data_IF_923482157518
#
_entry.id   IF_923482157518
#
_cell.length_a   1.000
_cell.length_b   1.000
_cell.length_c   1.000
_cell.angle_alpha   90.00
_cell.angle_beta   90.00
_cell.angle_gamma   90.00
#
_symmetry.space_group_name_H-M   'P 1'
#
loop_
_entity.id
_entity.type
_entity.pdbx_description
1 polymer ?
#
# COMPACT_ATOMS: atom_id res chain seq x y z
N UNK A 1 -14.48 -39.83 -18.06
CA UNK A 1 -13.52 -39.00 -17.11
C UNK A 1 -14.95 -37.35 -17.53
N UNK A 2 -15.71 -37.37 -16.46
CA UNK A 2 -16.60 -35.98 -16.94
C UNK A 2 -16.05 -35.21 -16.77
N UNK A 3 -16.26 -34.07 -17.85
CA UNK A 3 -15.97 -33.15 -18.05
C UNK A 3 -16.43 -32.01 -17.46
N UNK A 4 -15.79 -31.41 -16.39
CA UNK A 4 -16.38 -30.91 -14.75
C UNK A 4 -17.36 -29.47 -15.84
N UNK A 5 -18.56 -28.88 -14.67
CA UNK A 5 -19.47 -27.96 -16.12
C UNK A 5 -18.93 -26.77 -15.80
N UNK A 6 -17.81 -26.22 -15.56
CA UNK A 6 -16.85 -25.20 -15.62
C UNK A 6 -15.57 -25.21 -16.54
N UNK A 7 -15.32 -26.15 -16.83
CA UNK A 7 -14.05 -26.42 -17.93
C UNK A 7 -14.25 -25.70 -19.02
N UNK A 8 -12.90 -24.60 -18.95
CA UNK A 8 -12.69 -23.86 -19.76
C UNK A 8 -11.80 -24.76 -20.99
N UNK A 9 -12.46 -24.35 -22.77
CA UNK A 9 -12.35 -25.61 -23.34
C UNK A 9 -10.84 -25.11 -24.03
N UNK A 10 -9.90 -25.94 -24.07
CA UNK A 10 -8.28 -26.16 -24.10
C UNK A 10 -7.94 -25.27 -25.03
N UNK A 11 -9.09 -25.27 -26.11
CA UNK A 11 -8.61 -23.71 -27.01
C UNK A 11 -8.80 -22.21 -26.47
N UNK A 12 -9.73 -22.23 -25.55
CA UNK A 12 -9.93 -21.33 -24.52
C UNK A 12 -8.77 -20.45 -23.68
N UNK A 13 -8.19 -21.99 -23.06
CA UNK A 13 -7.38 -21.80 -22.31
C UNK A 13 -5.79 -21.65 -23.10
N UNK A 14 -5.41 -22.00 -24.39
CA UNK A 14 -4.53 -21.95 -24.55
C UNK A 14 -4.37 -19.90 -24.87
N UNK A 15 -5.45 -19.73 -25.47
CA UNK A 15 -5.82 -18.29 -25.82
C UNK A 15 -5.67 -17.28 -24.83
N UNK A 16 -6.33 -17.35 -23.51
CA UNK A 16 -6.01 -16.57 -22.80
C UNK A 16 -4.40 -16.81 -22.01
N UNK A 17 -3.53 -17.71 -22.04
CA UNK A 17 -2.60 -18.06 -21.94
C UNK A 17 -1.23 -17.15 -22.84
N UNK A 18 -1.43 -17.14 -23.87
CA UNK A 18 -0.89 -16.33 -25.31
C UNK A 18 -1.07 -14.75 -24.37
N UNK A 19 -2.62 -14.27 -24.19
CA UNK A 19 -2.73 -12.70 -23.94
C UNK A 19 -1.91 -12.74 -22.37
N UNK A 20 -2.02 -13.38 -21.51
CA UNK A 20 -1.23 -13.24 -20.37
C UNK A 20 0.23 -13.73 -20.66
N UNK A 21 0.98 -14.06 -21.15
CA UNK A 21 2.24 -14.23 -22.06
C UNK A 21 2.41 -12.98 -22.21
N UNK A 22 1.88 -12.00 -23.29
CA UNK A 22 1.72 -10.88 -24.25
C UNK A 22 1.94 -10.15 -23.07
N UNK A 23 0.69 -9.66 -21.78
CA UNK A 23 0.97 -8.89 -20.82
C UNK A 23 1.60 -9.05 -20.11
N UNK A 24 2.42 -10.19 -19.67
CA UNK A 24 3.59 -10.27 -18.49
C UNK A 24 4.75 -9.73 -19.35
N UNK A 25 4.97 -9.57 -21.02
CA UNK A 25 6.00 -9.17 -21.52
C UNK A 25 6.27 -7.91 -21.74
N UNK A 26 4.54 -7.25 -21.57
CA UNK A 26 4.70 -5.57 -21.95
C UNK A 26 4.97 -4.83 -19.95
N UNK A 27 5.38 -5.68 -19.76
CA UNK A 27 5.11 -5.34 -18.16
C UNK A 27 6.10 -5.34 -17.67
N UNK A 28 7.28 -6.71 -17.97
CA UNK A 28 8.55 -7.02 -17.22
C UNK A 28 9.69 -5.85 -18.50
N UNK A 29 9.29 -6.07 -19.90
CA UNK A 29 10.47 -5.31 -20.68
C UNK A 29 10.50 -3.77 -20.39
N UNK A 30 9.81 -2.66 -20.14
CA UNK A 30 10.50 -1.86 -19.49
C UNK A 30 11.09 -1.67 -18.47
N UNK A 31 11.33 -2.48 -17.60
CA UNK A 31 12.00 -3.40 -16.35
C UNK A 31 13.22 -3.17 -16.40
N UNK A 32 13.24 -4.35 -17.49
CA UNK A 32 14.53 -4.84 -18.33
C UNK A 32 14.92 -3.73 -19.12
N UNK A 33 14.86 -3.63 -19.32
CA UNK A 33 14.99 -1.96 -20.48
C UNK A 33 15.96 -0.96 -19.18
N UNK A 34 15.09 -1.01 -18.12
CA UNK A 34 15.77 0.52 -17.31
C UNK A 34 16.56 -0.52 -16.56
N UNK A 35 16.94 -1.72 -16.24
CA UNK A 35 18.01 -2.55 -15.70
C UNK A 35 19.60 -2.08 -17.40
N UNK A 36 18.78 -2.53 -18.24
CA UNK A 36 20.28 -2.75 -19.16
C UNK A 36 20.82 -1.21 -19.12
N UNK A 37 19.61 0.22 -19.09
CA UNK A 37 20.77 1.40 -19.21
C UNK A 37 21.30 1.34 -18.03
N UNK A 38 20.46 0.76 -17.09
CA UNK A 38 21.46 1.20 -15.68
C UNK A 38 23.35 0.79 -15.39
N UNK A 39 23.50 -0.53 -16.66
CA UNK A 39 24.40 -1.17 -16.91
C UNK A 39 25.19 -1.26 -18.38
N UNK A 40 25.01 0.10 -18.92
CA UNK A 40 24.98 0.31 -20.46
C UNK A 40 26.21 1.61 -19.75
N UNK A 41 27.22 2.48 -21.09
CA UNK A 41 27.90 3.10 -20.93
C UNK A 41 27.16 4.16 -21.87
N UNK A 42 27.39 5.64 -20.79
CA UNK A 42 26.55 6.43 -21.14
C UNK A 42 27.07 7.80 -22.92
N UNK A 43 28.46 7.31 -23.23
CA UNK A 43 28.40 7.81 -24.34
C UNK A 43 27.85 6.68 -25.34
N UNK A 44 27.58 5.84 -25.19
CA UNK A 44 27.18 4.50 -25.99
C UNK A 44 25.31 4.91 -26.18
N UNK A 45 25.06 5.15 -24.79
CA UNK A 45 23.60 5.53 -24.70
C UNK A 45 22.98 6.63 -25.62
N UNK A 46 23.65 8.05 -25.45
CA UNK A 46 23.49 9.14 -25.93
C UNK A 46 23.65 9.08 -27.54
N UNK A 47 24.84 8.10 -28.08
CA UNK A 47 24.89 8.04 -29.49
C UNK A 47 23.82 7.09 -30.30
N UNK A 48 23.65 5.89 -29.68
CA UNK A 48 22.95 5.14 -30.10
C UNK A 48 21.39 4.69 -29.81
N UNK A 49 21.40 5.24 -28.38
CA UNK A 49 20.05 5.19 -28.07
C UNK A 49 19.55 3.77 -26.96
N UNK A 50 18.40 3.93 -26.72
CA UNK A 50 18.31 2.86 -25.65
C UNK A 50 17.80 1.59 -26.52
N UNK A 51 18.45 0.43 -25.80
CA UNK A 51 18.26 -0.75 -26.53
C UNK A 51 18.35 -1.78 -25.70
N UNK A 52 17.49 -3.15 -26.12
CA UNK A 52 17.42 -4.58 -25.12
C UNK A 52 19.16 -4.71 -24.90
N UNK A 53 19.88 -4.87 -25.64
CA UNK A 53 21.05 -5.29 -26.17
C UNK A 53 22.22 -4.10 -26.00
N UNK A 54 22.90 -4.23 -24.75
CA UNK A 54 23.85 -2.94 -24.40
C UNK A 54 25.13 -3.45 -25.24
N UNK A 55 25.32 -2.78 -26.20
CA UNK A 55 27.08 -2.58 -27.20
C UNK A 55 27.83 -2.39 -26.26
N UNK A 56 27.91 -1.90 -24.94
CA UNK A 56 29.27 -1.51 -24.36
C UNK A 56 28.52 -1.38 -23.02
N UNK A 57 28.67 -2.23 -21.86
CA UNK A 57 28.74 -2.19 -20.68
C UNK A 57 29.49 -0.85 -19.59
N UNK A 58 28.96 -0.49 -19.01
CA UNK A 58 30.12 0.00 -17.90
C UNK A 58 29.39 -0.07 -16.35
N UNK A 59 29.72 0.33 -15.66
CA UNK A 59 29.54 -0.03 -14.09
C UNK A 59 29.60 1.53 -13.45
N UNK A 60 30.31 2.57 -14.54
CA UNK A 60 30.23 4.30 -13.95
C UNK A 60 29.16 4.50 -13.60
N UNK A 61 28.05 4.13 -13.91
CA UNK A 61 26.80 5.41 -13.20
C UNK A 61 26.24 4.49 -11.66
N UNK A 62 26.72 3.14 -11.37
CA UNK A 62 26.99 2.87 -10.16
C UNK A 62 28.29 3.19 -8.66
N UNK A 63 29.20 3.64 -9.50
CA UNK A 63 30.51 4.15 -9.01
C UNK A 63 30.35 5.51 -8.86
N UNK A 64 29.73 5.80 -10.01
CA UNK A 64 29.10 7.65 -9.56
C UNK A 64 28.04 7.89 -8.08
N UNK A 65 26.95 6.56 -8.33
CA UNK A 65 26.04 6.43 -7.17
C UNK A 65 26.73 6.25 -5.69
N UNK A 66 27.45 5.49 -5.78
CA UNK A 66 28.27 4.87 -4.35
C UNK A 66 29.24 5.69 -4.25
N UNK A 67 29.66 7.52 -5.05
CA UNK A 67 30.54 8.13 -4.33
C UNK A 67 29.85 9.15 -4.05
N UNK A 68 28.69 9.69 -4.03
CA UNK A 68 27.33 10.44 -3.43
C UNK A 68 27.42 9.54 -2.30
N UNK A 69 27.78 8.09 -1.63
CA UNK A 69 27.47 7.52 -0.17
C UNK A 69 26.31 7.93 0.03
N UNK A 70 26.63 9.24 1.13
CA UNK A 70 25.99 9.92 2.38
C UNK A 70 24.93 10.77 1.55
N UNK A 71 24.60 11.33 0.59
CA UNK A 71 23.58 11.86 0.32
C UNK A 71 22.43 10.21 0.04
N UNK A 72 23.09 9.44 -0.62
CA UNK A 72 22.07 8.11 -0.84
C UNK A 72 21.42 7.37 0.66
N UNK A 73 22.75 7.07 1.42
CA UNK A 73 22.43 6.71 2.86
C UNK A 73 21.95 7.42 3.84
N UNK A 74 21.42 8.64 3.84
CA UNK A 74 20.39 9.63 4.28
C UNK A 74 19.24 9.66 3.68
N UNK A 75 19.04 9.26 2.47
CA UNK A 75 18.05 9.26 1.28
C UNK A 75 17.38 7.84 2.05
N UNK A 76 17.96 6.76 1.91
CA UNK A 76 17.40 5.32 1.58
C UNK A 76 16.87 5.34 3.49
N UNK A 77 17.45 5.77 4.20
CA UNK A 77 17.64 5.86 5.39
C UNK A 77 15.81 6.43 5.75
N UNK A 78 16.34 7.61 5.64
CA UNK A 78 14.80 8.25 5.46
C UNK A 78 13.33 7.80 4.57
N UNK A 79 13.53 7.21 3.81
CA UNK A 79 12.63 6.50 3.14
C UNK A 79 12.19 5.15 3.71
N UNK A 80 13.23 3.69 4.35
CA UNK A 80 13.10 2.71 4.83
C UNK A 80 12.39 3.71 6.97
N UNK A 81 12.77 4.53 7.47
CA UNK A 81 12.54 5.02 8.57
C UNK A 81 10.58 5.50 8.08
N UNK A 82 10.13 6.03 7.08
CA UNK A 82 9.24 6.75 6.67
C UNK A 82 8.25 5.58 6.59
N UNK A 83 8.69 4.85 5.37
CA UNK A 83 7.71 3.35 5.47
C UNK A 83 7.32 2.73 6.29
N UNK A 84 8.24 2.00 7.25
CA UNK A 84 7.78 1.19 8.14
C UNK A 84 6.97 1.84 9.21
N UNK A 85 7.68 2.99 9.54
CA UNK A 85 7.24 3.59 10.95
C UNK A 85 5.68 4.49 10.25
N UNK A 86 5.34 4.75 9.36
CA UNK A 86 4.08 5.16 8.34
C UNK A 86 3.68 4.17 8.05
N UNK A 87 4.20 2.87 7.80
CA UNK A 87 3.08 2.22 7.69
C UNK A 87 2.60 1.07 8.69
N UNK A 88 3.05 1.03 9.71
CA UNK A 88 2.85 0.36 11.08
C UNK A 88 1.99 1.16 11.47
N UNK A 89 1.90 2.84 11.85
CA UNK A 89 1.33 3.61 12.20
C UNK A 89 -0.33 3.72 11.66
N UNK A 90 -0.38 4.01 10.06
CA UNK A 90 -1.17 3.90 9.39
C UNK A 90 -1.97 2.76 9.45
N UNK A 91 -1.46 1.34 9.80
CA UNK A 91 -2.43 0.24 9.92
C UNK A 91 -3.07 0.05 11.25
N UNK A 92 -2.24 0.62 12.27
CA UNK A 92 -2.63 0.83 14.04
C UNK A 92 -4.15 1.54 13.88
N UNK A 93 -3.57 2.79 13.21
CA UNK A 93 -4.96 3.69 13.12
C UNK A 93 -5.88 3.20 12.62
N UNK A 94 -5.80 2.67 11.39
CA UNK A 94 -7.06 2.69 10.20
C UNK A 94 -8.02 1.08 11.35
N UNK A 95 -6.79 -0.07 11.49
CA UNK A 95 -7.63 -0.90 11.93
C UNK A 95 -8.74 -0.62 13.48
N UNK A 96 -7.69 0.03 14.26
CA UNK A 96 -8.58 0.68 15.63
C UNK A 96 -9.85 1.51 15.08
N UNK A 97 -9.47 2.33 13.90
CA UNK A 97 -10.91 3.11 13.94
C UNK A 97 -11.60 2.35 12.99
N UNK A 98 -11.46 1.42 12.15
CA UNK A 98 -12.66 0.08 11.91
C UNK A 98 -12.79 -0.56 12.71
N UNK A 99 -12.50 -1.02 13.57
CA UNK A 99 -13.22 -2.19 14.64
C UNK A 99 -14.22 -1.77 15.40
N UNK A 100 -14.36 -0.45 15.48
CA UNK A 100 -15.64 0.19 16.55
C UNK A 100 -16.76 0.34 15.10
N UNK A 101 -16.28 0.45 13.98
CA UNK A 101 -17.26 0.76 12.83
C UNK A 101 -17.66 -0.49 12.37
N UNK A 102 -17.17 -1.71 12.64
CA UNK A 102 -17.69 -2.90 12.07
C UNK A 102 -18.81 -3.41 12.88
N UNK A 103 -18.54 -3.17 14.61
CA UNK A 103 -19.17 -3.60 15.40
C UNK A 103 -20.91 -2.95 14.93
N UNK A 104 -21.98 -3.69 15.17
CA UNK A 104 -23.35 -3.36 15.01
C UNK A 104 -23.98 -2.77 16.65
N UNK A 105 -23.36 -3.36 17.45
CA UNK A 105 -23.47 -2.78 18.93
C UNK A 105 -23.16 -1.36 19.01
N UNK A 106 -22.43 -0.93 18.39
CA UNK A 106 -21.60 0.28 18.32
C UNK A 106 -22.39 1.88 17.38
N UNK A 107 -23.35 2.59 18.44
CA UNK A 107 -24.62 3.20 18.28
C UNK A 107 -24.19 4.30 17.30
N UNK A 108 -23.13 4.56 17.55
CA UNK A 108 -22.41 5.83 15.95
C UNK A 108 -22.19 5.14 14.99
N UNK A 109 -22.12 4.02 14.73
CA UNK A 109 -21.42 3.80 13.25
C UNK A 109 -21.55 4.20 12.52
N UNK A 110 -22.79 4.55 11.39
CA UNK A 110 -23.37 4.88 10.52
C UNK A 110 -23.22 6.67 11.22
N UNK A 111 -23.03 7.15 11.72
CA UNK A 111 -22.42 8.47 11.62
C UNK A 111 -21.01 9.00 11.90
N UNK A 112 -20.27 8.24 12.08
CA UNK A 112 -18.56 8.20 11.69
C UNK A 112 -17.98 7.40 10.51
N UNK A 113 -18.95 6.64 10.08
CA UNK A 113 -19.18 5.79 8.39
C UNK A 113 -19.47 6.91 7.45
N UNK A 114 -20.33 8.05 7.77
CA UNK A 114 -20.83 9.03 6.65
C UNK A 114 -20.00 10.29 7.01
N UNK A 115 -19.12 10.56 8.26
CA UNK A 115 -18.10 11.66 8.23
C UNK A 115 -17.19 11.29 7.32
N UNK A 116 -16.41 9.74 7.47
CA UNK A 116 -15.16 9.12 6.59
C UNK A 116 -16.08 9.12 5.54
N UNK A 117 -16.89 8.82 4.75
CA UNK A 117 -17.49 9.15 3.21
C UNK A 117 -17.36 10.25 2.58
N UNK A 118 -17.49 11.02 3.54
CA UNK A 118 -17.83 12.65 3.40
C UNK A 118 -16.56 13.32 3.09
N UNK A 119 -15.10 12.61 3.84
CA UNK A 119 -14.32 13.58 4.05
C UNK A 119 -13.55 12.34 2.67
N UNK A 120 -13.58 11.64 2.37
CA UNK A 120 -13.39 10.89 1.10
C UNK A 120 -13.68 11.32 -0.46
N UNK A 121 -14.88 11.94 -0.28
CA UNK A 121 -15.74 12.31 -1.65
C UNK A 121 -15.29 14.08 -1.53
N UNK A 122 -15.54 14.36 -0.32
CA UNK A 122 -15.10 16.13 -0.60
C UNK A 122 -13.65 16.52 0.14
N UNK A 123 -12.38 16.88 -0.15
CA UNK A 123 -11.48 17.20 0.34
C UNK A 123 -11.22 19.29 0.11
N UNK A 124 -11.06 19.36 0.95
CA UNK A 124 -9.80 21.15 0.46
C UNK A 124 -8.59 21.49 -0.13
N UNK A 125 -8.57 20.10 -1.30
CA UNK A 125 -7.47 20.63 -1.78
C UNK A 125 -5.75 20.62 -1.45
N UNK A 126 -5.15 20.94 -2.38
CA UNK A 126 -3.63 21.03 -1.82
C UNK A 126 -3.45 22.26 -1.17
N UNK A 127 -3.87 23.51 -1.17
CA UNK A 127 -3.41 24.71 -0.87
C UNK A 127 -4.11 24.67 0.63
N UNK A 128 -5.07 24.45 1.19
CA UNK A 128 -6.03 24.26 2.42
C UNK A 128 -5.22 23.34 3.08
N UNK A 129 -4.61 22.09 2.44
CA UNK A 129 -4.27 21.00 3.64
C UNK A 129 -2.48 20.84 3.83
N UNK A 130 -2.10 21.80 2.90
CA UNK A 130 -1.08 22.25 3.10
C UNK A 130 -0.45 23.79 4.40
N UNK A 131 -1.67 24.17 4.50
CA UNK A 131 -1.71 25.28 5.34
C UNK A 131 -1.90 24.77 6.65
N UNK A 132 -2.51 23.66 6.66
CA UNK A 132 -3.24 23.18 7.93
C UNK A 132 -1.99 22.36 8.40
N UNK A 133 -1.19 21.69 7.82
CA UNK A 133 0.37 21.13 8.03
C UNK A 133 1.12 22.27 8.55
N UNK A 134 1.65 23.20 7.74
CA UNK A 134 2.46 23.72 7.80
C UNK A 134 2.02 25.30 9.31
N UNK A 135 0.69 26.13 8.79
CA UNK A 135 0.24 27.38 9.99
C UNK A 135 -0.18 26.96 10.98
N UNK A 136 -1.02 25.37 11.15
CA UNK A 136 -1.62 25.13 12.27
C UNK A 136 -1.40 24.25 13.04
N UNK A 137 -0.87 23.06 12.25
CA UNK A 137 -0.27 21.66 13.22
C UNK A 137 1.55 22.18 13.32
N UNK A 138 1.91 23.10 12.35
CA UNK A 138 3.45 23.41 12.82
C UNK A 138 4.28 22.29 11.65
N UNK A 139 4.12 21.13 11.32
CA UNK A 139 4.76 20.35 10.73
C UNK A 139 5.06 20.65 9.31
N UNK A 140 6.45 21.08 9.48
CA UNK A 140 6.96 21.60 8.42
C UNK A 140 8.39 21.28 8.36
N UNK A 141 9.03 20.63 7.08
CA UNK A 141 10.74 20.18 7.26
C UNK A 141 11.26 18.83 8.22
N UNK A 142 10.05 17.87 8.30
CA UNK A 142 10.42 17.21 9.58
C UNK A 142 10.26 15.84 8.57
N UNK A 143 10.63 14.58 9.65
CA UNK A 143 10.05 12.99 8.16
C UNK A 143 9.02 12.85 9.13
N UNK A 144 8.45 13.74 10.21
CA UNK A 144 7.07 12.90 10.64
C UNK A 144 5.83 14.09 9.54
N UNK A 145 6.40 15.13 9.08
CA UNK A 145 5.47 15.63 7.93
C UNK A 145 5.21 14.31 6.63
N UNK A 146 6.14 13.11 6.68
CA UNK A 146 6.06 12.89 5.17
C UNK A 146 4.53 11.56 5.55
N UNK A 147 4.55 11.40 6.63
CA UNK A 147 3.34 10.10 7.21
C UNK A 147 2.20 10.62 7.77
N UNK A 148 2.34 11.44 9.12
CA UNK A 148 1.19 11.77 9.69
C UNK A 148 0.55 12.20 9.36
N UNK A 149 -0.03 13.33 8.37
CA UNK A 149 -0.94 13.56 7.63
C UNK A 149 -1.40 12.65 6.84
N UNK A 150 -1.18 11.55 6.90
CA UNK A 150 -1.88 10.02 5.61
C UNK A 150 -1.91 9.28 6.52
N UNK A 151 -1.65 8.95 7.99
CA UNK A 151 -2.36 7.72 8.92
C UNK A 151 -3.62 7.06 8.56
N UNK A 152 -5.07 8.14 8.41
CA UNK A 152 -6.15 7.91 8.04
C UNK A 152 -6.58 8.02 6.44
N UNK A 153 -6.52 7.07 5.80
CA UNK A 153 -7.22 6.98 4.70
C UNK A 153 -8.61 6.47 4.50
N UNK A 154 -9.67 7.00 4.40
CA UNK A 154 -10.98 6.84 4.37
C UNK A 154 -11.16 5.73 3.64
N UNK A 155 -11.05 5.10 2.46
CA UNK A 155 -11.04 4.52 1.62
C UNK A 155 -10.40 2.75 2.21
N UNK A 156 -9.44 2.54 2.80
CA UNK A 156 -8.84 2.19 3.56
C UNK A 156 -9.65 1.34 4.98
N UNK A 157 -10.05 2.47 5.95
CA UNK A 157 -10.95 2.24 7.30
C UNK A 157 -11.84 1.48 6.16
N UNK A 158 -12.24 1.82 5.49
CA UNK A 158 -14.18 0.45 4.67
C UNK A 158 -13.69 -0.63 4.56
N UNK A 159 -13.08 -0.33 3.65
CA UNK A 159 -12.02 -2.08 3.77
C UNK A 159 -11.62 -3.01 4.76
N UNK A 160 -10.82 -2.09 5.82
CA UNK A 160 -10.52 -2.71 6.58
C UNK A 160 -11.77 -3.13 7.94
N UNK A 161 -13.09 -2.39 7.78
CA UNK A 161 -14.52 -2.34 8.29
C UNK A 161 -15.41 -3.72 7.87
N UNK A 162 -14.91 -3.21 6.36
CA UNK A 162 -15.89 -4.70 5.58
C UNK A 162 -15.25 -6.11 5.83
N UNK A 163 -14.06 -5.95 6.06
CA UNK A 163 -13.45 -7.59 6.40
C UNK A 163 -13.73 -7.70 7.78
N UNK A 164 -13.91 -6.94 8.56
CA UNK A 164 -13.86 -7.47 9.93
C UNK A 164 -15.31 -7.77 10.12
N UNK A 165 -16.04 -7.24 9.36
CA UNK A 165 -17.74 -7.26 9.64
C UNK A 165 -17.93 -9.21 8.82
N UNK A 166 -17.20 -9.06 7.35
CA UNK A 166 -17.23 -10.24 6.77
C UNK A 166 -17.09 -11.30 7.68
N UNK A 167 -15.54 -11.43 8.02
CA UNK A 167 -14.71 -12.13 8.27
C UNK A 167 -14.83 -12.86 10.02
N UNK A 168 -15.33 -11.59 11.08
CA UNK A 168 -15.45 -12.29 12.22
C UNK A 168 -16.98 -12.52 12.40
N UNK A 169 -17.13 -13.62 12.85
CA UNK A 169 -18.51 -14.32 13.11
C UNK A 169 -18.87 -13.23 14.55
N UNK A 170 -20.20 -12.82 14.80
CA UNK A 170 -20.78 -12.28 15.89
C UNK A 170 -20.85 -12.93 17.29
N UNK A 171 -20.72 -14.16 17.18
CA UNK A 171 -20.75 -15.06 18.05
C UNK A 171 -19.26 -15.24 18.76
N UNK A 172 -18.08 -14.90 18.34
CA UNK A 172 -16.58 -15.06 18.81
C UNK A 172 -16.81 -13.78 19.49
N UNK A 173 -17.41 -12.68 19.36
CA UNK A 173 -16.85 -11.36 20.11
C UNK A 173 -17.83 -11.75 21.38
N UNK A 174 -19.17 -11.78 21.17
CA UNK A 174 -20.21 -12.40 22.11
C UNK A 174 -19.75 -13.56 23.00
N UNK A 175 -18.69 -14.18 22.53
CA UNK A 175 -18.43 -15.40 23.38
C UNK A 175 -17.22 -14.98 24.72
N UNK A 176 -16.36 -13.97 23.80
CA UNK A 176 -15.52 -12.65 24.52
C UNK A 176 -16.03 -11.99 25.49
N UNK A 177 -17.50 -11.55 25.17
CA UNK A 177 -17.57 -10.72 26.24
C UNK A 177 -17.98 -11.47 27.45
N UNK A 178 -18.88 -12.51 26.99
CA UNK A 178 -19.29 -13.64 28.76
C UNK A 178 -17.79 -13.88 29.48
N UNK A 179 -16.70 -14.29 28.51
CA UNK A 179 -15.64 -14.69 29.57
C UNK A 179 -15.09 -13.29 29.57
N UNK A 180 -15.85 -12.18 30.11
CA UNK A 180 -14.99 -10.81 30.90
C UNK A 180 -13.89 -9.82 29.97
N UNK A 181 -14.14 -10.58 28.68
CA UNK A 181 -12.55 -9.42 27.78
C UNK A 181 -12.97 -8.26 27.44
N UNK A 182 -12.33 -7.48 27.67
CA UNK A 182 -12.44 -5.73 27.72
C UNK A 182 -12.39 -5.67 25.88
N UNK A 183 -12.72 -4.31 25.24
CA UNK A 183 -12.68 -4.01 23.82
C UNK A 183 -11.00 -4.36 23.25
N UNK A 184 -9.76 -3.72 24.21
CA UNK A 184 -8.97 -3.33 23.64
C UNK A 184 -8.00 -5.37 23.72
N UNK A 185 -8.97 -5.67 24.66
CA UNK A 185 -8.48 -7.41 24.61
C UNK A 185 -8.75 -8.06 23.43
N UNK A 186 -10.06 -7.95 23.45
CA UNK A 186 -10.76 -9.08 21.74
C UNK A 186 -10.32 -8.35 21.15
N UNK A 187 -9.98 -7.45 20.91
CA UNK A 187 -9.46 -6.75 19.48
C UNK A 187 -7.94 -7.24 18.90
N UNK A 188 -6.76 -6.90 20.12
CA UNK A 188 -5.32 -7.26 19.91
C UNK A 188 -5.68 -8.98 20.26
N UNK A 189 -6.53 -9.61 20.65
CA UNK A 189 -6.18 -11.38 20.86
C UNK A 189 -6.88 -12.13 19.83
N UNK A 190 -8.43 -11.03 19.92
CA UNK A 190 -9.38 -12.15 18.56
C UNK A 190 -9.65 -11.55 17.19
N UNK A 191 -9.89 -10.38 16.93
CA UNK A 191 -10.15 -10.02 15.69
C UNK A 191 -8.94 -9.63 14.84
N UNK A 192 -8.27 -9.05 15.70
CA UNK A 192 -6.26 -8.59 14.84
C UNK A 192 -5.57 -9.95 14.46
N UNK A 193 -5.42 -10.95 14.94
CA UNK A 193 -5.08 -12.11 14.62
C UNK A 193 -5.54 -13.18 13.66
N UNK A 194 -7.06 -12.55 13.64
CA UNK A 194 -8.01 -13.62 12.86
C UNK A 194 -8.09 -12.72 11.44
N UNK A 195 -7.21 -11.57 11.27
CA UNK A 195 -7.75 -10.46 10.08
C UNK A 195 -5.95 -10.59 9.71
N UNK A 196 -5.29 -11.51 9.90
CA UNK A 196 -3.98 -11.69 8.80
C UNK A 196 -3.82 -11.86 7.63
#
# INVERSE_FOLDING_TARGET
>A
MAKKHNEISNTTNVILNIIFICYTIACIAPLLLVFIISITDEQTLIQNGYSFFPEKTSLAAYRFAFSESNVLKVAYLNTIFVTLIGTVLTVLVIALFAYPLSRKDFKYRNVFSFILFFTMLFSGGLVPWYFVCVRILHIKNTLIALFIPYLMSAWYVLIVRTFFTTSIPDSLIDSAKIDGSGEFRTFFSIVLPLSK
#
